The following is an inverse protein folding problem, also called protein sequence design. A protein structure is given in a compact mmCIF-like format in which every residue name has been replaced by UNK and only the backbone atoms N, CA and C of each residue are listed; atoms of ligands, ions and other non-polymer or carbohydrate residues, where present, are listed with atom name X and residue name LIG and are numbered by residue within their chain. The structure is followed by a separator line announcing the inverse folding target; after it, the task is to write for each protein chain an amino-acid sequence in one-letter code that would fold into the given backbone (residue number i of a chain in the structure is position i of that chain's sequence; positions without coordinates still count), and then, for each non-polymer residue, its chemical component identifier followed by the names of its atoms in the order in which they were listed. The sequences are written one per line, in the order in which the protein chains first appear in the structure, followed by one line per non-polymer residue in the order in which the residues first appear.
data_IF_123795996137
#
_entry.id   IF_123795996137
#
_cell.length_a   1.000
_cell.length_b   1.000
_cell.length_c   1.000
_cell.angle_alpha   90.00
_cell.angle_beta   90.00
_cell.angle_gamma   90.00
#
_symmetry.space_group_name_H-M   'P 1'
#
loop_
_entity.id
_entity.type
_entity.pdbx_description
1 polymer ?
#
# COMPACT_ATOMS: atom_id res chain seq x y z
N UNK A 1 -7.42 -10.32 9.21
CA UNK A 1 -6.57 -9.55 9.29
C UNK A 1 -5.98 -9.81 10.91
N UNK A 2 -4.81 -10.35 10.15
CA UNK A 2 -3.99 -11.09 11.92
C UNK A 2 -2.37 -10.09 11.74
N UNK A 3 -2.28 -8.87 11.45
CA UNK A 3 -0.97 -8.70 11.38
C UNK A 3 -0.76 -7.79 12.77
N UNK A 4 -1.67 -7.59 13.53
CA UNK A 4 -1.39 -6.72 14.89
C UNK A 4 -1.74 -7.50 16.24
N UNK A 5 0.13 -7.87 16.75
CA UNK A 5 0.22 -8.77 17.59
C UNK A 5 0.58 -8.03 18.83
N UNK A 6 0.50 -8.60 20.62
CA UNK A 6 0.45 -8.33 21.53
C UNK A 6 2.26 -9.14 22.17
N UNK A 7 3.36 -8.31 22.40
CA UNK A 7 4.32 -9.61 22.56
C UNK A 7 4.95 -9.02 23.91
N UNK A 8 4.75 -9.94 25.08
CA UNK A 8 4.76 -9.56 26.67
C UNK A 8 6.60 -10.45 26.56
N UNK A 9 7.25 -8.98 27.28
CA UNK A 9 9.18 -9.76 27.58
C UNK A 9 8.87 -9.07 28.97
N UNK A 10 9.04 -11.01 29.49
CA UNK A 10 9.43 -11.10 31.01
C UNK A 10 10.69 -11.56 30.70
N UNK A 11 11.64 -10.75 32.37
CA UNK A 11 12.85 -11.18 32.54
C UNK A 11 13.67 -12.09 31.33
N UNK A 12 13.47 -11.15 30.42
CA UNK A 12 14.78 -11.39 28.90
C UNK A 12 15.60 -10.74 29.07
N UNK A 13 16.93 -12.09 29.18
CA UNK A 13 18.13 -11.63 29.32
C UNK A 13 18.95 -11.48 28.07
N UNK A 14 19.47 -9.87 27.80
CA UNK A 14 19.94 -9.70 26.78
C UNK A 14 21.73 -9.65 27.10
N UNK A 15 21.94 -9.56 26.11
CA UNK A 15 23.99 -9.26 26.17
C UNK A 15 23.83 -8.08 25.92
N UNK A 16 24.81 -7.28 26.59
CA UNK A 16 25.48 -5.60 26.23
C UNK A 16 25.78 -5.90 24.67
N UNK A 17 26.59 -6.75 24.25
CA UNK A 17 27.44 -6.54 22.82
C UNK A 17 25.96 -6.54 21.68
N UNK A 18 24.61 -6.58 22.12
CA UNK A 18 23.55 -6.31 20.69
C UNK A 18 23.24 -5.41 21.07
N UNK A 19 23.27 -4.49 22.10
CA UNK A 19 23.31 -2.85 22.35
C UNK A 19 23.41 -2.12 20.92
N UNK A 20 22.53 -1.46 19.62
CA UNK A 20 22.36 -1.08 19.01
C UNK A 20 23.28 0.56 18.91
N UNK A 21 24.37 0.96 18.91
CA UNK A 21 24.44 2.42 18.70
C UNK A 21 24.87 2.65 20.09
N UNK A 22 24.46 3.86 20.98
CA UNK A 22 24.54 4.47 22.14
C UNK A 22 23.41 4.29 22.89
N UNK A 23 23.63 4.48 24.28
CA UNK A 23 22.37 4.46 25.43
C UNK A 23 21.72 5.86 25.14
N UNK A 24 20.35 5.64 25.40
CA UNK A 24 20.06 6.58 25.25
C UNK A 24 19.80 7.75 23.85
N UNK A 25 20.39 6.72 22.79
CA UNK A 25 20.45 7.78 21.72
C UNK A 25 19.46 7.20 20.70
N UNK A 26 18.56 6.26 20.63
CA UNK A 26 17.44 5.24 20.33
C UNK A 26 16.86 6.31 19.08
N UNK A 27 16.26 7.41 19.72
CA UNK A 27 15.35 8.20 18.93
C UNK A 27 16.03 8.55 17.90
N UNK A 28 17.49 9.07 17.44
CA UNK A 28 18.06 9.66 16.96
C UNK A 28 18.28 8.41 15.86
N UNK A 29 18.50 7.51 16.08
CA UNK A 29 18.95 6.15 15.29
C UNK A 29 17.46 5.80 14.72
N UNK A 30 16.01 6.14 15.25
CA UNK A 30 14.69 5.89 14.72
C UNK A 30 14.44 6.30 13.81
N UNK A 31 15.29 7.67 13.59
CA UNK A 31 14.81 9.58 12.91
C UNK A 31 15.62 8.66 11.57
N UNK A 32 17.18 8.36 11.81
CA UNK A 32 17.37 8.03 10.31
C UNK A 32 16.95 6.75 10.03
N UNK A 33 16.61 6.00 10.22
CA UNK A 33 16.03 5.09 9.83
C UNK A 33 14.55 5.10 9.27
N UNK A 34 13.59 6.03 9.84
CA UNK A 34 12.15 6.18 9.59
C UNK A 34 12.70 7.49 8.24
N UNK A 35 13.49 7.93 8.20
CA UNK A 35 14.05 8.69 6.77
C UNK A 35 13.93 8.03 5.57
N UNK A 36 15.02 6.82 5.59
CA UNK A 36 15.54 6.18 4.84
C UNK A 36 14.68 4.93 4.05
N UNK A 37 13.45 4.53 5.13
CA UNK A 37 12.55 3.71 4.51
C UNK A 37 11.26 4.73 3.60
N UNK A 38 11.05 5.62 3.91
CA UNK A 38 10.09 6.07 3.56
C UNK A 38 10.11 6.00 1.83
N UNK A 39 11.33 5.79 1.21
CA UNK A 39 11.28 5.51 -0.52
C UNK A 39 10.56 4.22 -0.93
N UNK A 40 10.93 3.40 0.03
CA UNK A 40 9.98 1.60 -0.64
C UNK A 40 9.08 1.92 -0.41
N UNK A 41 8.19 2.99 0.85
CA UNK A 41 6.47 2.64 0.50
C UNK A 41 5.86 3.34 -0.45
N UNK A 42 6.66 3.52 -1.34
CA UNK A 42 5.83 3.83 -3.32
C UNK A 42 5.18 2.44 -3.64
N UNK A 43 5.57 1.34 -3.60
CA UNK A 43 5.32 -0.07 -3.99
C UNK A 43 4.72 0.27 -5.30
N UNK A 44 5.31 0.75 -6.29
CA UNK A 44 4.78 0.71 -7.63
C UNK A 44 5.06 0.18 -8.20
N UNK A 45 6.08 -0.85 -8.35
CA UNK A 45 6.09 -2.23 -8.39
C UNK A 45 5.07 -3.34 -8.57
N UNK A 46 4.43 -3.40 -7.07
CA UNK A 46 3.50 -4.08 -6.68
C UNK A 46 2.24 -3.49 -7.57
N UNK A 47 1.91 -2.33 -7.18
CA UNK A 47 0.71 -1.76 -7.75
C UNK A 47 0.91 -1.59 -9.04
N UNK A 48 1.51 -1.93 -10.03
CA UNK A 48 1.21 -2.07 -11.46
C UNK A 48 0.64 -3.32 -11.74
N UNK A 49 1.56 -4.73 -10.89
CA UNK A 49 1.21 -5.83 -11.02
C UNK A 49 -0.40 -5.98 -10.56
N UNK A 50 -1.02 -5.68 -10.09
CA UNK A 50 -2.42 -5.22 -8.94
C UNK A 50 -3.39 -4.38 -10.33
N UNK A 51 -2.76 -3.40 -11.10
CA UNK A 51 -3.27 -2.77 -12.40
C UNK A 51 -3.80 -3.94 -13.31
N UNK A 52 -2.66 -4.62 -13.69
CA UNK A 52 -2.95 -5.54 -14.67
C UNK A 52 -3.58 -6.56 -14.49
N UNK A 53 -3.51 -7.13 -13.45
CA UNK A 53 -4.28 -8.03 -12.38
C UNK A 53 -6.35 -7.17 -12.63
N UNK A 54 -6.26 -6.47 -12.39
CA UNK A 54 -7.75 -5.53 -12.61
C UNK A 54 -8.17 -5.46 -13.57
N UNK A 55 -7.18 -5.01 -14.72
CA UNK A 55 -7.56 -4.71 -16.06
C UNK A 55 -8.37 -6.09 -16.42
N UNK A 56 -7.60 -6.99 -16.15
CA UNK A 56 -7.77 -8.33 -16.59
C UNK A 56 -9.22 -8.98 -16.10
N UNK A 57 -9.01 -8.42 -14.79
CA UNK A 57 -10.97 -8.75 -14.15
C UNK A 57 -11.76 -8.15 -14.63
N UNK A 58 -11.60 -7.04 -15.15
CA UNK A 58 -12.81 -6.07 -15.69
C UNK A 58 -13.06 -6.10 -17.49
N UNK A 59 -11.92 -6.87 -18.21
CA UNK A 59 -12.34 -7.84 -19.16
C UNK A 59 -12.86 -8.81 -19.09
N UNK A 60 -12.97 -9.71 -17.79
CA UNK A 60 -13.83 -10.92 -17.80
C UNK A 60 -15.13 -10.44 -17.32
N UNK A 61 -15.18 -9.34 -16.25
CA UNK A 61 -16.37 -9.15 -15.91
C UNK A 61 -17.62 -8.00 -16.50
N UNK A 62 -18.79 -8.53 -16.42
CA UNK A 62 -19.71 -8.07 -17.46
C UNK A 62 -20.41 -7.00 -16.55
N UNK A 63 -20.99 -5.89 -17.50
CA UNK A 63 -22.48 -5.13 -17.13
C UNK A 63 -22.86 -4.43 -18.20
N UNK A 64 -24.07 -5.13 -18.29
CA UNK A 64 -25.25 -4.69 -19.51
C UNK A 64 -24.61 -5.63 -20.41
N UNK A 65 -23.90 -7.03 -20.38
CA UNK A 65 -23.51 -7.76 -21.52
C UNK A 65 -22.05 -7.23 -22.23
N UNK A 66 -21.66 -6.17 -21.40
CA UNK A 66 -20.57 -5.51 -21.96
C UNK A 66 -19.26 -5.70 -21.16
N UNK A 67 -18.29 -5.85 -21.61
CA UNK A 67 -17.34 -6.46 -20.76
C UNK A 67 -17.02 -4.72 -19.79
N UNK A 68 -16.50 -4.76 -18.21
CA UNK A 68 -16.65 -3.59 -17.36
C UNK A 68 -15.36 -2.73 -18.18
N UNK A 69 -14.64 -2.81 -18.21
CA UNK A 69 -13.23 -2.20 -18.73
C UNK A 69 -14.12 -1.17 -19.74
N UNK A 70 -15.10 -1.65 -20.75
CA UNK A 70 -15.72 -0.50 -21.63
C UNK A 70 -16.60 0.18 -20.81
N UNK A 71 -17.24 0.17 -19.50
CA UNK A 71 -18.28 1.09 -18.93
C UNK A 71 -17.37 2.47 -18.69
N UNK A 72 -17.51 3.34 -19.29
CA UNK A 72 -16.40 4.60 -19.18
C UNK A 72 -16.86 5.50 -17.58
N UNK A 73 -16.93 4.79 -17.15
CA UNK A 73 -17.07 5.45 -15.39
C UNK A 73 -16.13 4.80 -14.71
N UNK A 74 -16.43 3.30 -14.99
CA UNK A 74 -14.90 2.61 -14.44
C UNK A 74 -13.67 2.86 -15.00
N UNK A 75 -13.62 2.82 -16.40
CA UNK A 75 -12.44 3.04 -17.55
C UNK A 75 -11.74 4.35 -17.02
N UNK A 76 -12.40 5.56 -16.84
CA UNK A 76 -12.22 6.80 -16.46
C UNK A 76 -11.36 6.88 -14.88
N UNK A 77 -11.62 5.81 -14.16
CA UNK A 77 -11.31 5.59 -12.49
C UNK A 77 -9.83 4.92 -13.13
N UNK A 78 -9.84 4.09 -14.38
CA UNK A 78 -9.02 2.96 -13.75
C UNK A 78 -7.59 3.67 -14.50
N UNK A 79 -8.16 4.67 -15.32
CA UNK A 79 -7.26 5.72 -16.08
C UNK A 79 -6.42 6.83 -15.21
N UNK A 80 -7.29 7.52 -13.91
CA UNK A 80 -6.78 8.34 -12.98
C UNK A 80 -5.95 7.25 -12.48
N UNK A 81 -6.18 6.22 -11.42
CA UNK A 81 -5.11 5.62 -11.04
C UNK A 81 -3.99 5.32 -12.07
N UNK A 82 -4.07 4.57 -12.95
CA UNK A 82 -3.09 4.43 -13.71
C UNK A 82 -1.72 5.78 -14.02
N UNK A 83 -2.51 6.94 -14.04
CA UNK A 83 -1.94 8.21 -13.78
C UNK A 83 -1.45 8.66 -12.85
N UNK A 84 -2.19 8.92 -11.43
CA UNK A 84 -1.55 8.56 -10.32
C UNK A 84 -0.52 7.69 -9.81
N UNK A 85 -0.03 6.53 -10.50
CA UNK A 85 1.11 5.67 -10.37
C UNK A 85 2.01 6.29 -10.92
N UNK A 86 1.78 6.58 -12.90
CA UNK A 86 2.90 6.95 -12.98
C UNK A 86 3.27 8.06 -12.35
N UNK A 87 2.75 8.75 -12.01
CA UNK A 87 3.65 10.40 -11.61
C UNK A 87 4.27 10.02 -10.09
N UNK A 88 3.52 9.07 -9.58
CA UNK A 88 4.20 8.57 -7.96
C UNK A 88 5.37 7.83 -8.57
N UNK A 89 5.93 7.11 -9.94
CA UNK A 89 6.64 6.52 -10.31
C UNK A 89 7.71 7.47 -10.54
N UNK A 90 7.57 8.52 -10.92
CA UNK A 90 8.68 9.16 -11.70
C UNK A 90 8.79 10.06 -10.49
N UNK A 91 8.01 10.73 -8.97
CA UNK A 91 8.58 10.88 -8.93
C UNK A 91 9.47 10.52 -7.49
N UNK A 92 8.94 9.23 -7.05
CA UNK A 92 10.31 8.09 -6.71
C UNK A 92 11.04 8.05 -7.39
N UNK A 93 12.02 7.66 -8.45
CA UNK A 93 13.02 7.91 -9.19
C UNK A 93 13.81 9.03 -8.99
N UNK A 94 12.55 10.33 -9.13
CA UNK A 94 13.52 11.52 -9.12
C UNK A 94 14.42 11.90 -7.59
N UNK A 95 13.49 11.11 -6.37
CA UNK A 95 14.09 11.05 -4.98
C UNK A 95 15.17 10.14 -4.71
N UNK A 96 14.92 9.20 -5.66
CA UNK A 96 15.76 8.12 -5.44
C UNK A 96 17.42 8.49 -6.05
N UNK A 97 17.33 9.19 -7.50
CA UNK A 97 17.97 10.08 -7.73
C UNK A 97 18.73 11.12 -7.14
N UNK A 98 18.40 12.02 -6.47
CA UNK A 98 18.68 12.85 -5.42
C UNK A 98 19.35 12.11 -4.31
N UNK A 99 18.65 11.18 -3.52
CA UNK A 99 19.55 10.38 -2.66
C UNK A 99 20.76 9.79 -2.93
N UNK A 100 21.35 9.42 -4.07
CA UNK A 100 22.05 8.90 -5.09
C UNK A 100 23.47 9.56 -5.16
N UNK A 101 23.19 10.59 -5.50
CA UNK A 101 23.99 11.88 -5.70
C UNK A 101 24.18 12.78 -4.33
N UNK A 102 23.59 12.11 -3.42
CA UNK A 102 24.29 12.06 -1.67
C UNK A 102 23.12 12.90 -0.70
N UNK A 103 22.31 13.44 -1.71
CA UNK A 103 21.32 14.19 -0.86
C UNK A 103 20.73 13.53 -0.03
N UNK A 104 20.11 14.24 1.28
CA UNK A 104 19.02 13.18 1.96
C UNK A 104 17.83 13.59 1.83
N UNK A 105 16.97 12.34 2.00
CA UNK A 105 15.65 12.21 1.59
C UNK A 105 14.94 13.24 2.27
N UNK A 106 14.36 14.02 1.24
CA UNK A 106 13.29 15.89 2.12
C UNK A 106 12.05 15.23 2.28
N UNK A 107 11.36 16.24 2.09
CA UNK A 107 9.64 15.75 2.33
C UNK A 107 8.71 15.26 1.24
N UNK A 108 9.74 14.99 -0.34
CA UNK A 108 9.04 14.17 -1.19
C UNK A 108 8.70 12.76 -0.80
N UNK A 109 9.51 12.24 0.58
CA UNK A 109 9.53 11.01 0.95
C UNK A 109 8.10 10.88 1.55
N UNK A 110 7.61 11.49 2.13
CA UNK A 110 6.22 11.94 2.77
C UNK A 110 4.95 12.01 1.90
N UNK A 111 5.58 12.88 0.52
CA UNK A 111 4.72 12.86 -0.93
C UNK A 111 4.09 11.49 -1.26
N UNK A 112 5.54 10.71 -1.51
CA UNK A 112 5.52 9.10 -2.13
C UNK A 112 4.42 8.29 -0.84
N UNK A 113 4.65 8.58 0.36
CA UNK A 113 4.22 7.28 1.12
C UNK A 113 2.48 7.91 1.27
N UNK A 114 2.38 9.09 1.07
CA UNK A 114 1.16 9.08 0.80
C UNK A 114 0.38 8.97 -0.46
N UNK A 115 0.81 9.09 -1.31
CA UNK A 115 0.31 8.79 -2.28
C UNK A 115 0.43 7.50 -3.17
N UNK A 116 1.23 6.64 -2.72
CA UNK A 116 1.07 4.86 -2.57
C UNK A 116 0.22 4.34 -2.29
N UNK A 117 -0.06 5.02 -0.66
CA UNK A 117 -1.09 4.47 0.25
C UNK A 117 -2.48 4.23 -0.51
N UNK A 118 -2.39 5.77 -0.79
CA UNK A 118 -3.93 5.92 -1.52
C UNK A 118 -4.04 5.59 -2.76
N UNK A 119 -3.57 5.68 -3.76
CA UNK A 119 -3.42 4.54 -4.94
C UNK A 119 -3.88 3.01 -4.41
N UNK A 120 -2.81 2.38 -3.86
CA UNK A 120 -3.01 0.94 -2.96
C UNK A 120 -4.17 0.87 -2.90
N UNK A 121 -5.06 2.25 -2.01
CA UNK A 121 -6.74 1.65 -1.60
C UNK A 121 -7.40 1.53 -2.48
N UNK A 122 -7.03 2.57 -3.96
CA UNK A 122 -7.94 3.02 -4.86
C UNK A 122 -7.90 1.61 -6.14
N UNK A 123 -6.70 1.02 -6.16
CA UNK A 123 -6.92 -0.63 -6.61
C UNK A 123 -7.66 -1.42 -6.11
N UNK A 124 -7.86 -1.19 -4.55
CA UNK A 124 -8.43 -2.73 -4.09
C UNK A 124 -9.67 -1.94 -4.09
N UNK A 125 -9.88 -0.86 -4.16
CA UNK A 125 -11.60 -0.70 -3.85
C UNK A 125 -12.35 -0.90 -5.80
N UNK A 126 -11.41 -0.56 -6.70
CA UNK A 126 -11.92 -1.04 -8.02
C UNK A 126 -11.63 -2.40 -7.90
N UNK A 127 -10.71 -3.20 -7.76
CA UNK A 127 -11.03 -4.37 -7.61
C UNK A 127 -12.00 -4.95 -6.88
N UNK A 128 -12.46 -4.75 -6.01
CA UNK A 128 -14.21 -4.85 -5.05
C UNK A 128 -14.77 -4.10 -5.74
N UNK A 129 -14.99 -3.29 -6.85
CA UNK A 129 -16.26 -2.83 -7.57
C UNK A 129 -16.39 -3.83 -8.60
N UNK A 130 -15.48 -4.29 -9.39
CA UNK A 130 -15.46 -4.80 -10.38
C UNK A 130 -16.05 -6.09 -10.48
N UNK A 131 -16.04 -7.16 -9.25
CA UNK A 131 -16.54 -8.30 -8.55
C UNK A 131 -18.05 -7.85 -8.62
N UNK A 132 -18.99 -6.63 -8.57
CA UNK A 132 -19.63 -6.70 -7.88
C UNK A 132 -20.44 -7.24 -6.82
N UNK A 133 -21.73 -7.80 -6.74
CA UNK A 133 -22.30 -8.99 -5.87
C UNK A 133 -21.28 -10.14 -5.32
N UNK A 134 -20.60 -10.79 -6.46
CA UNK A 134 -19.49 -11.49 -6.18
C UNK A 134 -18.39 -10.81 -4.88
N UNK A 135 -18.32 -9.52 -4.52
CA UNK A 135 -17.94 -8.90 -3.38
C UNK A 135 -18.35 -9.83 -2.03
N UNK A 136 -19.38 -9.60 -1.70
CA UNK A 136 -19.74 -10.33 -0.61
C UNK A 136 -19.38 -11.56 0.14
N UNK A 137 -18.85 -12.56 -1.27
CA UNK A 137 -18.66 -13.56 -0.80
C UNK A 137 -17.49 -13.81 0.36
N UNK A 138 -18.11 -14.86 1.19
CA UNK A 138 -17.08 -14.75 2.63
C UNK A 138 -16.85 -16.40 3.06
N UNK A 139 -15.31 -16.78 2.00
CA UNK A 139 -15.08 -17.80 2.34
C UNK A 139 -13.66 -17.97 2.45
N UNK A 140 -13.33 -17.86 3.60
CA UNK A 140 -12.11 -17.55 4.60
C UNK A 140 -10.76 -18.85 4.07
N UNK A 141 -11.79 -20.05 4.37
CA UNK A 141 -11.35 -21.63 4.26
C UNK A 141 -10.61 -21.93 2.80
N UNK A 142 -11.23 -21.05 1.61
CA UNK A 142 -10.91 -21.26 -0.15
C UNK A 142 -9.46 -20.16 0.18
N UNK A 143 -8.61 -19.59 1.18
CA UNK A 143 -7.38 -19.00 1.18
C UNK A 143 -6.38 -19.59 1.48
N UNK A 144 -6.95 -20.84 2.20
CA UNK A 144 -6.05 -21.72 3.05
C UNK A 144 -5.32 -23.21 2.04
N UNK A 145 -3.96 -22.85 2.88
CA UNK A 145 -2.75 -23.81 1.61
C UNK A 145 -3.57 -25.34 2.11
N UNK A 146 -4.24 -25.76 0.91
CA UNK A 146 -4.40 -27.11 0.79
C UNK A 146 -5.91 -27.30 0.49
N UNK A 147 -6.75 -26.65 0.48
CA UNK A 147 -8.13 -25.98 0.04
C UNK A 147 -8.47 -26.68 -1.25
N UNK A 148 -9.82 -27.99 -0.63
CA UNK A 148 -9.85 -29.14 -1.63
C UNK A 148 -11.60 -28.59 -2.04
N UNK A 149 -12.21 -27.53 -1.31
CA UNK A 149 -13.14 -27.29 -1.75
C UNK A 149 -13.58 -26.29 -3.20
N UNK A 150 -15.08 -26.17 -3.50
CA UNK A 150 -15.23 -25.71 -4.48
C UNK A 150 -14.87 -24.49 -4.90
N UNK A 151 -14.08 -24.21 -5.99
CA UNK A 151 -13.60 -22.60 -6.44
C UNK A 151 -14.37 -21.98 -6.03
N UNK A 152 -14.04 -20.80 -5.60
CA UNK A 152 -14.36 -19.08 -5.77
C UNK A 152 -14.17 -18.34 -6.78
N UNK A 153 -15.13 -18.26 -8.06
CA UNK A 153 -14.87 -17.90 -9.21
C UNK A 153 -15.23 -16.42 -9.25
N UNK A 154 -14.88 -15.25 -9.86
CA UNK A 154 -13.50 -15.63 -9.90
C UNK A 154 -12.16 -15.24 -8.28
N UNK A 155 -11.11 -15.90 -8.43
CA UNK A 155 -10.43 -15.90 -7.64
C UNK A 155 -10.28 -14.75 -6.51
N UNK A 156 -10.54 -13.82 -7.26
CA UNK A 156 -10.65 -12.40 -6.62
C UNK A 156 -11.75 -12.17 -5.67
N UNK A 157 -12.36 -12.73 -6.06
CA UNK A 157 -14.19 -12.58 -5.27
C UNK A 157 -13.67 -13.34 -3.60
N UNK A 158 -12.71 -14.16 -3.02
CA UNK A 158 -12.53 -14.87 -2.09
C UNK A 158 -11.44 -13.58 -0.85
N UNK A 159 -10.91 -12.76 -1.61
CA UNK A 159 -10.05 -11.89 -1.09
C UNK A 159 -10.16 -10.54 -1.21
N UNK A 160 -10.63 -10.04 -1.68
CA UNK A 160 -11.19 -8.49 -2.50
C UNK A 160 -11.61 -7.77 -1.48
N UNK A 161 -12.79 -7.95 -1.11
CA UNK A 161 -12.97 -7.57 0.04
C UNK A 161 -12.67 -7.34 1.38
N UNK A 162 -11.87 -8.50 1.86
CA UNK A 162 -11.06 -8.76 3.24
C UNK A 162 -9.84 -7.97 2.86
N UNK A 163 -9.34 -7.77 1.60
CA UNK A 163 -7.96 -6.90 1.28
C UNK A 163 -8.05 -5.32 1.23
N UNK A 164 -9.18 -5.14 0.45
CA UNK A 164 -10.25 -3.57 0.88
C UNK A 164 -9.95 -3.04 2.46
N UNK A 165 -10.75 -4.02 2.96
CA UNK A 165 -11.12 -3.75 4.25
C UNK A 165 -9.64 -3.49 5.41
N UNK A 166 -8.74 -4.51 4.85
CA UNK A 166 -6.98 -4.49 5.76
C UNK A 166 -6.32 -3.36 5.32
N UNK A 167 -6.63 -3.11 4.03
CA UNK A 167 -5.86 -2.09 3.46
C UNK A 167 -5.99 -0.38 3.91
N UNK A 168 -7.20 -0.64 4.32
CA UNK A 168 -7.37 1.01 5.29
C UNK A 168 -6.40 1.38 5.91
N UNK A 169 -6.09 0.58 6.61
CA UNK A 169 -4.63 1.09 7.92
C UNK A 169 -3.34 1.48 7.00
N UNK A 170 -3.43 1.22 5.27
CA UNK A 170 -2.01 1.77 5.08
C UNK A 170 -2.23 3.31 4.86
N UNK A 171 -3.40 4.07 5.19
CA UNK A 171 -3.11 5.28 5.21
C UNK A 171 -2.52 5.61 6.82
N UNK A 172 -2.55 5.00 7.86
CA UNK A 172 -2.49 5.08 9.20
C UNK A 172 -0.88 4.46 9.64
N UNK A 173 -0.31 3.28 9.22
CA UNK A 173 0.95 2.81 9.73
C UNK A 173 2.37 3.62 8.54
N UNK A 174 3.11 3.29 8.93
CA UNK A 174 4.59 3.95 8.68
C UNK A 174 4.25 5.58 8.71
N UNK A 175 3.69 5.91 9.65
CA UNK A 175 3.29 7.75 9.98
C UNK A 175 2.25 7.93 9.04
N UNK A 176 1.01 7.90 9.59
CA UNK A 176 0.09 7.98 9.22
C UNK A 176 -0.26 9.05 7.85
N UNK A 177 -1.44 9.76 7.32
CA UNK A 177 -0.76 10.71 6.09
C UNK A 177 -1.47 12.02 6.73
N UNK A 178 -1.83 11.99 7.82
CA UNK A 178 -1.81 13.67 8.88
C UNK A 178 -0.53 13.97 9.33
N UNK A 179 0.24 13.17 9.60
CA UNK A 179 1.83 13.02 9.70
C UNK A 179 2.24 13.40 8.84
N UNK A 180 2.61 12.84 7.78
CA UNK A 180 3.34 13.31 6.52
C UNK A 180 2.48 14.68 6.14
N UNK A 181 1.59 14.76 6.22
CA UNK A 181 0.98 16.47 5.54
C UNK A 181 1.43 17.07 6.69
N UNK A 182 1.70 17.01 7.63
CA UNK A 182 2.33 18.00 8.93
C UNK A 182 3.65 18.36 8.54
N UNK A 183 4.72 16.87 8.31
CA UNK A 183 6.22 16.87 7.79
C UNK A 183 6.41 17.64 6.78
N UNK A 184 5.44 17.72 5.43
CA UNK A 184 5.58 18.89 4.48
C UNK A 184 5.38 19.95 4.53
N UNK A 185 4.07 20.29 5.32
CA UNK A 185 3.84 21.36 5.65
C UNK A 185 5.18 21.99 6.43
N UNK A 186 5.98 21.48 7.76
CA UNK A 186 7.29 22.30 8.17
C UNK A 186 7.90 22.44 7.53
N UNK A 187 8.25 21.39 6.34
CA UNK A 187 9.62 21.61 5.65
C UNK A 187 9.82 22.09 3.96
N UNK A 188 8.43 21.92 4.09
CA UNK A 188 8.11 22.87 2.24
C UNK A 188 7.57 23.97 2.60
N UNK A 189 6.89 24.50 3.94
CA UNK A 189 5.81 25.64 3.63
C UNK A 189 6.53 26.63 5.27
N UNK A 190 7.26 25.83 5.90
CA UNK A 190 7.70 26.82 6.77
C UNK A 190 6.65 27.22 7.68
N UNK A 191 5.47 26.11 7.76
CA UNK A 191 4.47 26.82 9.00
C UNK A 191 4.37 25.80 9.96
#
# INVERSE_FOLDING_TARGET
SHEVNEIFFSDVKVTAKNLVGEENKGWTYAKYLLTHERTGNANVAVSKRKIQKLKKLADDAKKNEQPLSNDPMFASRLAQVEIDLQNLEITNLRTLASVENGEAPGAESSIIKILGSEIEQDIDNLTRKSLGKRAFVNEPDALSAGYNGAEVFPKAAAYASGKYFNHRKKSIYAGSNEIQKNIISKLMLNL
#
